data_IF_000099824691
#
_entry.id   IF_000099824691
#
_cell.length_a   1.000
_cell.length_b   1.000
_cell.length_c   1.000
_cell.angle_alpha   90.00
_cell.angle_beta   90.00
_cell.angle_gamma   90.00
#
_symmetry.space_group_name_H-M   'P 1'
#
loop_
_entity.id
_entity.type
_entity.pdbx_description
1 polymer ?
#
# COMPACT_ATOMS: atom_id res chain seq x y z
N UNK A 1 -1.86 -14.00 -16.82
CA UNK A 1 -1.48 -13.19 -16.18
C UNK A 1 -0.57 -13.03 -15.29
N UNK A 2 0.58 -14.45 -16.26
CA UNK A 2 2.15 -14.41 -15.76
C UNK A 2 3.02 -13.69 -16.43
N UNK A 3 2.29 -12.64 -17.81
CA UNK A 3 3.70 -12.97 -18.45
C UNK A 3 4.11 -11.18 -17.68
N UNK A 4 3.14 -10.63 -17.24
CA UNK A 4 3.99 -9.15 -17.01
C UNK A 4 4.60 -8.85 -15.70
N UNK A 5 4.89 -10.03 -15.18
CA UNK A 5 5.45 -10.16 -13.67
C UNK A 5 4.95 -9.09 -12.68
N UNK A 6 3.71 -9.02 -12.57
CA UNK A 6 2.95 -8.00 -11.64
C UNK A 6 3.71 -8.35 -10.33
N UNK A 7 4.30 -7.20 -9.67
CA UNK A 7 4.14 -6.93 -8.22
C UNK A 7 3.73 -5.76 -7.08
N UNK A 8 2.90 -6.17 -6.01
CA UNK A 8 2.70 -4.78 -4.96
C UNK A 8 3.54 -4.52 -4.30
N UNK A 9 3.49 -3.52 -3.76
CA UNK A 9 4.00 -3.16 -2.10
C UNK A 9 3.22 -3.84 -1.34
N UNK A 10 2.15 -3.35 -1.24
CA UNK A 10 1.13 -3.68 0.06
C UNK A 10 -0.37 -4.68 -1.04
N UNK A 11 -0.52 -5.51 0.11
CA UNK A 11 -1.73 -5.75 0.56
C UNK A 11 -2.83 -5.28 1.14
N UNK A 12 -4.01 -4.91 0.73
CA UNK A 12 -5.02 -3.92 0.96
C UNK A 12 -6.22 -5.12 1.23
N UNK A 13 -6.74 -4.84 2.56
CA UNK A 13 -8.04 -5.62 3.23
C UNK A 13 -8.84 -4.61 2.75
N UNK A 14 -10.43 -5.36 2.35
CA UNK A 14 -11.71 -5.12 1.83
C UNK A 14 -12.00 -3.64 2.86
N UNK A 15 -12.52 -2.85 1.75
CA UNK A 15 -12.56 -1.41 2.42
C UNK A 15 -11.55 -0.49 3.37
N UNK A 16 -10.37 -0.80 2.83
CA UNK A 16 -8.85 0.04 3.35
C UNK A 16 -8.51 0.60 1.89
N UNK A 17 -8.79 2.02 1.69
CA UNK A 17 -8.49 2.99 0.76
C UNK A 17 -6.40 2.75 0.79
N UNK A 18 -5.98 3.37 -0.22
CA UNK A 18 -4.66 3.36 -0.51
C UNK A 18 -4.38 4.70 -1.08
N UNK A 19 -3.45 5.46 -0.12
CA UNK A 19 -3.21 6.83 -1.32
C UNK A 19 -1.74 6.57 -1.95
N UNK A 20 -0.78 6.11 -1.86
CA UNK A 20 -0.07 6.09 -3.14
C UNK A 20 0.78 4.66 -3.18
N UNK A 21 -0.25 3.23 -3.43
CA UNK A 21 -0.23 1.83 -3.29
C UNK A 21 0.95 2.17 -4.24
N UNK A 22 2.05 1.40 -4.47
CA UNK A 22 3.33 1.01 -5.54
C UNK A 22 2.86 -0.18 -6.33
N UNK A 23 2.54 -0.56 -7.25
CA UNK A 23 3.22 -1.74 -8.28
C UNK A 23 3.90 -1.73 -9.26
N UNK A 24 4.63 -2.90 -9.76
CA UNK A 24 5.46 -3.15 -10.48
C UNK A 24 5.15 -4.23 -11.71
N UNK A 25 5.56 -4.04 -13.03
CA UNK A 25 4.88 -4.87 -14.00
C UNK A 25 5.60 -4.42 -15.45
N UNK A 26 6.05 -5.56 -15.91
CA UNK A 26 6.24 -5.28 -17.26
C UNK A 26 5.24 -4.86 -18.29
N UNK A 27 5.89 -4.13 -19.33
CA UNK A 27 4.92 -3.32 -19.99
C UNK A 27 5.44 -3.90 -21.27
N UNK A 28 4.57 -3.35 -22.38
CA UNK A 28 5.42 -3.69 -24.07
C UNK A 28 5.75 -2.72 -24.85
N UNK A 29 5.79 -1.86 -24.19
CA UNK A 29 6.10 -0.21 -24.44
C UNK A 29 6.59 0.43 -23.74
N UNK A 30 7.68 1.50 -23.91
CA UNK A 30 7.80 2.46 -23.02
C UNK A 30 6.80 3.68 -23.09
N UNK A 31 6.53 3.97 -21.37
CA UNK A 31 5.67 4.32 -20.84
C UNK A 31 5.94 6.18 -21.85
N UNK A 32 5.04 6.97 -22.35
CA UNK A 32 4.94 8.29 -22.98
C UNK A 32 4.14 9.27 -21.78
N UNK A 33 4.59 10.67 -22.35
CA UNK A 33 4.56 11.68 -21.33
C UNK A 33 3.06 11.57 -20.86
N UNK A 34 2.10 11.21 -21.36
CA UNK A 34 0.73 11.01 -20.99
C UNK A 34 -0.03 9.29 -20.76
N UNK A 35 1.41 8.73 -20.03
CA UNK A 35 0.83 7.57 -19.73
C UNK A 35 -0.28 7.17 -18.96
N UNK A 36 -0.02 8.08 -17.82
CA UNK A 36 -0.96 7.89 -16.77
C UNK A 36 -2.02 8.58 -17.04
N UNK A 37 -2.56 9.55 -17.49
CA UNK A 37 -3.88 10.23 -17.83
C UNK A 37 -4.85 9.24 -18.87
N UNK A 38 -3.90 8.11 -20.24
CA UNK A 38 -4.48 7.23 -20.43
C UNK A 38 -5.05 6.10 -19.74
N UNK A 39 -4.28 5.54 -19.16
CA UNK A 39 -4.29 4.33 -18.01
C UNK A 39 -6.02 5.31 -17.11
N UNK A 40 -5.91 6.51 -16.39
CA UNK A 40 -7.07 6.76 -15.78
C UNK A 40 -8.24 7.20 -16.17
N UNK A 41 -8.15 7.37 -17.92
CA UNK A 41 -9.69 7.31 -18.61
C UNK A 41 -10.12 5.93 -18.48
N UNK A 42 -9.53 4.90 -18.69
CA UNK A 42 -10.02 3.49 -18.38
C UNK A 42 -10.66 2.83 -16.42
N UNK A 43 -10.26 4.00 -16.05
CA UNK A 43 -10.20 3.80 -14.51
C UNK A 43 -11.08 4.01 -13.94
N UNK A 44 -12.07 2.73 -13.02
CA UNK A 44 -13.60 3.59 -12.45
C UNK A 44 -12.67 5.38 -11.49
N UNK A 45 -13.64 6.16 -11.30
CA UNK A 45 -13.84 7.38 -10.44
C UNK A 45 -13.08 7.35 -8.91
N UNK A 46 -12.97 6.20 -8.55
CA UNK A 46 -12.36 5.88 -7.20
C UNK A 46 -10.83 5.04 -7.48
N UNK A 47 -10.78 4.87 -8.26
CA UNK A 47 -8.89 4.47 -8.68
C UNK A 47 -8.12 5.30 -9.91
N UNK A 48 -7.31 5.82 -9.39
CA UNK A 48 -5.75 6.54 -10.36
C UNK A 48 -4.83 6.45 -9.71
N UNK A 49 -3.93 6.57 -10.93
CA UNK A 49 -2.45 5.94 -11.16
C UNK A 49 -1.87 7.70 -11.04
N UNK A 50 -1.36 7.79 -9.36
CA UNK A 50 -0.43 9.36 -9.38
C UNK A 50 0.64 9.62 -10.53
N UNK A 51 1.56 8.21 -10.53
CA UNK A 51 2.74 8.63 -11.17
C UNK A 51 3.18 7.25 -12.07
N UNK A 52 3.83 7.36 -13.07
CA UNK A 52 4.77 5.95 -13.59
C UNK A 52 6.68 6.07 -13.56
N UNK A 53 7.23 5.31 -13.66
CA UNK A 53 8.28 5.43 -13.84
C UNK A 53 9.32 4.93 -14.43
N UNK A 54 9.89 4.70 -15.40
CA UNK A 54 10.66 3.19 -15.74
C UNK A 54 11.65 2.94 -14.79
N UNK A 55 12.16 1.58 -13.99
CA UNK A 55 13.26 0.96 -12.96
C UNK A 55 13.85 -0.27 -13.59
N UNK A 56 14.48 -0.35 -12.79
CA UNK A 56 15.41 -1.39 -13.37
C UNK A 56 14.90 -2.49 -13.14
N UNK A 57 15.04 -4.17 -14.44
CA UNK A 57 14.12 -4.96 -14.75
C UNK A 57 14.02 -5.80 -13.12
N UNK A 58 15.27 -5.57 -12.28
CA UNK A 58 14.87 -6.52 -11.44
C UNK A 58 14.23 -6.03 -9.98
N UNK A 59 13.87 -4.83 -10.34
CA UNK A 59 12.65 -3.92 -9.44
C UNK A 59 11.11 -4.64 -8.87
N UNK A 60 10.87 -5.11 -7.50
CA UNK A 60 9.93 -5.97 -7.12
C UNK A 60 9.40 -4.67 -6.22
N UNK A 61 8.20 -4.39 -6.52
CA UNK A 61 7.32 -3.22 -5.61
C UNK A 61 7.47 -3.74 -4.05
N UNK A 62 7.00 -5.09 -3.52
CA UNK A 62 6.84 -5.86 -2.48
C UNK A 62 8.61 -6.16 -2.07
N UNK A 63 9.48 -6.48 -2.67
CA UNK A 63 10.55 -6.99 -1.90
C UNK A 63 11.54 -5.81 -1.45
N UNK A 64 11.84 -4.80 -2.59
CA UNK A 64 12.46 -3.42 -2.71
C UNK A 64 11.77 -2.55 -1.45
N UNK A 65 10.89 -2.51 -1.18
CA UNK A 65 9.72 -1.73 -0.31
C UNK A 65 10.68 -1.94 1.12
N UNK A 66 10.91 -0.78 1.43
CA UNK A 66 11.40 -0.47 2.59
C UNK A 66 11.00 -0.40 4.39
N UNK A 67 9.69 0.31 4.09
CA UNK A 67 8.77 0.70 4.79
C UNK A 67 7.13 0.96 4.18
N UNK A 68 6.17 0.92 5.05
CA UNK A 68 4.74 1.39 4.49
C UNK A 68 4.72 2.09 5.92
N UNK A 69 3.69 3.26 5.44
CA UNK A 69 2.92 4.08 6.56
C UNK A 69 1.39 3.98 6.28
N UNK A 70 1.34 3.70 7.32
CA UNK A 70 -0.36 3.51 7.21
C UNK A 70 -1.37 4.93 7.97
N UNK A 71 -2.33 5.37 7.83
CA UNK A 71 -3.40 6.38 8.47
C UNK A 71 -4.35 5.90 8.84
N UNK A 72 -4.77 6.05 10.01
CA UNK A 72 -6.34 5.95 10.40
C UNK A 72 -7.04 6.71 10.74
N UNK A 73 -8.11 7.11 10.26
CA UNK A 73 -8.93 8.27 10.05
C UNK A 73 -10.34 7.64 10.70
N UNK A 74 -10.98 8.48 11.91
CA UNK A 74 -11.68 7.88 12.54
C UNK A 74 -12.36 9.04 13.33
N UNK A 75 -13.50 9.21 13.72
CA UNK A 75 -14.28 10.12 14.56
C UNK A 75 -14.10 10.08 15.97
N UNK A 76 -13.62 11.33 16.49
CA UNK A 76 -13.14 11.49 18.24
C UNK A 76 -13.83 10.76 19.29
N UNK A 77 -15.03 11.10 18.59
CA UNK A 77 -16.32 10.46 19.94
C UNK A 77 -15.55 10.38 20.65
N UNK A 78 -15.49 9.60 22.01
CA UNK A 78 -15.41 10.14 23.76
C UNK A 78 -13.80 8.84 23.95
N UNK A 79 -12.91 8.87 23.05
CA UNK A 79 -11.47 8.88 22.93
C UNK A 79 -11.06 9.67 24.12
N UNK A 80 -10.18 9.09 24.99
CA UNK A 80 -8.99 10.07 25.39
C UNK A 80 -7.53 9.92 24.61
N UNK A 81 -7.58 10.93 24.18
CA UNK A 81 -6.49 10.75 23.39
C UNK A 81 -4.97 10.82 23.61
N UNK A 82 -4.85 11.22 25.20
CA UNK A 82 -3.29 11.34 26.07
C UNK A 82 -3.53 9.56 26.36
N UNK A 83 -4.10 8.99 26.81
CA UNK A 83 -4.30 7.82 26.84
C UNK A 83 -4.02 6.96 25.87
N UNK A 84 -4.43 7.64 24.29
CA UNK A 84 -4.16 7.21 23.41
C UNK A 84 -2.36 6.45 22.84
N UNK A 85 -2.36 8.65 22.89
CA UNK A 85 -0.75 8.78 22.76
C UNK A 85 0.51 8.16 23.59
N UNK A 86 -0.52 7.59 24.92
CA UNK A 86 0.40 7.04 25.75
C UNK A 86 0.88 5.69 25.62
N UNK A 87 -0.52 5.13 25.25
CA UNK A 87 -0.49 3.93 24.36
C UNK A 87 0.38 3.11 23.78
N UNK A 88 0.20 4.30 22.09
CA UNK A 88 0.82 3.78 21.21
C UNK A 88 2.63 4.28 21.23
N UNK A 89 2.83 4.95 22.17
CA UNK A 89 4.42 4.82 22.22
C UNK A 89 5.22 3.52 22.83
N UNK A 90 4.57 3.05 23.37
CA UNK A 90 4.53 1.43 23.79
C UNK A 90 4.98 0.76 22.64
N UNK A 91 4.32 1.13 21.18
CA UNK A 91 4.49 0.34 19.95
C UNK A 91 5.89 0.34 19.15
N UNK A 92 6.30 1.30 19.89
CA UNK A 92 8.02 1.82 19.36
C UNK A 92 8.93 0.70 19.63
N UNK A 93 9.73 0.33 18.23
CA UNK A 93 10.67 -0.47 18.72
C UNK A 93 10.59 -1.75 18.07
N UNK A 94 11.25 -2.69 18.27
CA UNK A 94 11.40 -4.53 18.16
C UNK A 94 10.66 -4.68 19.21
N UNK A 95 9.12 -5.68 18.55
CA UNK A 95 8.46 -6.33 19.67
C UNK A 95 7.60 -7.58 18.64
N UNK A 96 7.36 -8.13 19.54
CA UNK A 96 6.53 -9.18 19.11
C UNK A 96 4.91 -8.95 19.10
N UNK A 97 4.54 -8.66 17.83
CA UNK A 97 3.23 -8.66 17.30
C UNK A 97 1.98 -9.36 17.15
N UNK A 98 2.73 -10.58 17.13
CA UNK A 98 1.45 -11.67 16.98
C UNK A 98 -0.03 -11.92 17.33
N UNK A 99 0.12 -11.35 18.40
CA UNK A 99 -1.38 -11.21 19.32
C UNK A 99 -2.23 -9.93 18.96
N UNK A 100 -1.46 -8.83 17.94
CA UNK A 100 -1.82 -8.05 16.90
C UNK A 100 -2.38 -8.50 15.42
N UNK A 101 -1.55 -9.30 14.92
CA UNK A 101 -2.58 -10.08 13.72
C UNK A 101 -3.40 -10.97 13.58
N UNK A 102 -4.30 -11.04 12.55
CA UNK A 102 -5.23 -11.72 12.57
C UNK A 102 -4.80 -13.01 12.79
N UNK A 103 -5.15 -14.11 13.92
CA UNK A 103 -5.12 -15.20 13.80
C UNK A 103 -5.56 -16.04 12.24
N UNK A 104 -4.31 -16.79 11.68
CA UNK A 104 -5.34 -17.54 10.42
C UNK A 104 -5.88 -18.98 11.15
N UNK A 105 -6.89 -19.55 10.51
CA UNK A 105 -7.30 -20.53 10.97
C UNK A 105 -7.23 -21.79 10.84
N UNK A 106 -6.10 -21.83 10.01
CA UNK A 106 -5.65 -23.08 9.31
C UNK A 106 -4.16 -23.40 9.91
N UNK A 107 -4.28 -22.62 11.16
CA UNK A 107 -2.74 -22.93 11.97
C UNK A 107 -2.68 -22.88 13.08
#
# INVERSE_FOLDING_TARGET
>A
MDDCKFSRCGRTDRGVSALANVCSLYVRDVPEKDYCTRINHCLPDDIRILSSALVHDEFDARFDCKYREYKYLFFKGNMDIDKIRSATKKLLGLHDFRNFCKKDKNQ
#
